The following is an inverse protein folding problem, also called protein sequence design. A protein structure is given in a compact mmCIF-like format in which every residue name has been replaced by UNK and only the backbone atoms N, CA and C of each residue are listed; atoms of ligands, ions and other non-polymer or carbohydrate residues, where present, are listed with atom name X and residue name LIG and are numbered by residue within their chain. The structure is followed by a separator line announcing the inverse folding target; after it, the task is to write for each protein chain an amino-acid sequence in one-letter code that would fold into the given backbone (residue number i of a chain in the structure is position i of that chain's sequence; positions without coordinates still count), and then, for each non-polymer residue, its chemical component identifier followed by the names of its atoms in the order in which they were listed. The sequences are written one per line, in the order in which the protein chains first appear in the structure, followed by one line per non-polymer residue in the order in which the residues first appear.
data_IF_167377975454
#
_entry.id   IF_167377975454
#
_cell.length_a   1.000
_cell.length_b   1.000
_cell.length_c   1.000
_cell.angle_alpha   90.00
_cell.angle_beta   90.00
_cell.angle_gamma   90.00
#
_symmetry.space_group_name_H-M   'P 1'
#
loop_
_entity.id
_entity.type
_entity.pdbx_description
1 polymer ?
#
# COMPACT_ATOMS: atom_id res chain seq x y z
N UNK A 1 -22.95 -30.02 31.34
CA UNK A 1 -22.12 -28.74 30.90
C UNK A 1 -21.34 -29.07 30.15
N UNK A 2 -21.45 -28.13 28.66
CA UNK A 2 -20.67 -27.82 27.42
C UNK A 2 -19.77 -27.46 27.88
N UNK A 3 -18.56 -27.84 26.75
CA UNK A 3 -17.57 -27.33 26.43
C UNK A 3 -17.26 -26.33 26.19
N UNK A 4 -17.00 -25.08 27.04
CA UNK A 4 -16.71 -23.94 26.52
C UNK A 4 -15.63 -23.54 25.07
N UNK A 5 -15.89 -23.52 24.06
CA UNK A 5 -15.06 -22.85 23.08
C UNK A 5 -14.31 -21.61 23.27
N UNK A 6 -12.93 -21.83 22.88
CA UNK A 6 -11.96 -20.78 23.35
C UNK A 6 -12.10 -20.25 21.74
N UNK A 7 -12.68 -19.19 21.49
CA UNK A 7 -12.52 -18.26 19.97
C UNK A 7 -11.22 -18.00 20.03
N UNK A 8 -10.99 -18.47 19.02
CA UNK A 8 -9.30 -17.81 18.12
C UNK A 8 -9.42 -16.35 18.42
N UNK A 9 -7.54 -15.93 18.60
CA UNK A 9 -7.93 -14.24 17.96
C UNK A 9 -6.85 -13.98 16.94
N UNK A 10 -7.41 -13.16 16.43
CA UNK A 10 -6.61 -12.79 14.63
C UNK A 10 -5.43 -12.34 14.93
N UNK A 11 -4.52 -12.80 14.49
CA UNK A 11 -3.26 -12.52 14.51
C UNK A 11 -2.95 -10.21 14.51
N UNK A 12 -1.79 -10.12 14.79
CA UNK A 12 -1.79 -9.10 14.93
C UNK A 12 -1.72 -7.52 13.75
N UNK A 13 -1.03 -8.72 12.70
CA UNK A 13 -1.16 -7.96 11.61
C UNK A 13 -2.23 -7.59 10.86
N UNK A 14 -3.55 -8.77 11.29
CA UNK A 14 -4.47 -8.55 10.31
C UNK A 14 -5.08 -7.72 11.00
N UNK A 15 -4.79 -7.81 12.29
CA UNK A 15 -6.02 -5.87 13.45
C UNK A 15 -5.57 -5.16 13.06
N UNK A 16 -3.91 -4.95 12.24
CA UNK A 16 -3.50 -4.05 11.98
C UNK A 16 -3.99 -3.10 10.60
N UNK A 17 -4.03 -4.23 9.62
CA UNK A 17 -4.84 -3.91 8.35
C UNK A 17 -5.98 -3.85 8.27
N UNK A 18 -7.30 -4.63 9.44
CA UNK A 18 -8.31 -3.79 9.73
C UNK A 18 -8.60 -2.60 9.95
N UNK A 19 -7.71 -2.11 11.06
CA UNK A 19 -7.92 -0.71 11.68
C UNK A 19 -7.42 0.63 10.22
N UNK A 20 -6.43 -0.14 10.18
CA UNK A 20 -5.81 0.72 8.56
C UNK A 20 -6.97 0.92 7.64
N UNK A 21 -7.58 -0.46 7.52
CA UNK A 21 -8.79 -0.20 6.24
C UNK A 21 -10.27 0.42 6.73
N UNK A 22 -10.66 0.26 7.93
CA UNK A 22 -12.00 1.14 8.59
C UNK A 22 -11.64 2.37 8.54
N UNK A 23 -10.72 3.05 8.64
CA UNK A 23 -10.12 4.45 8.81
C UNK A 23 -9.91 5.26 7.50
N UNK A 24 -9.74 4.24 6.35
CA UNK A 24 -9.71 5.07 5.09
C UNK A 24 -10.96 4.97 4.78
N UNK A 25 -11.65 3.36 4.88
CA UNK A 25 -13.27 3.46 4.49
C UNK A 25 -14.15 4.40 5.06
N UNK A 26 -14.28 4.73 6.45
CA UNK A 26 -14.53 6.03 7.07
C UNK A 26 -14.20 7.59 6.36
N UNK A 27 -13.44 7.47 5.82
CA UNK A 27 -12.92 8.65 4.68
C UNK A 27 -13.24 8.36 3.51
N UNK A 28 -14.21 7.40 2.90
CA UNK A 28 -14.69 7.36 1.74
C UNK A 28 -14.19 6.28 0.67
N UNK A 29 -13.21 5.77 1.03
CA UNK A 29 -12.59 4.55 0.46
C UNK A 29 -13.53 2.96 -0.12
N UNK A 30 -13.11 2.88 -0.90
CA UNK A 30 -13.45 1.39 -1.40
C UNK A 30 -12.13 0.37 -1.15
N UNK A 31 -12.58 -0.99 -0.67
CA UNK A 31 -11.77 -1.79 -0.41
C UNK A 31 -11.82 -2.72 -2.23
N UNK A 32 -10.20 -2.86 -2.41
CA UNK A 32 -9.57 -3.05 -3.59
C UNK A 32 -8.70 -4.40 -3.19
N UNK A 33 -9.30 -5.40 -4.19
CA UNK A 33 -8.38 -6.56 -3.90
C UNK A 33 -7.78 -7.48 -5.20
N UNK A 34 -6.58 -8.24 -5.08
CA UNK A 34 -6.22 -8.34 -6.51
C UNK A 34 -5.36 -9.56 -6.10
N UNK A 35 -4.69 -10.28 -6.88
CA UNK A 35 -3.98 -11.38 -6.97
C UNK A 35 -2.42 -11.23 -6.13
N UNK A 36 -2.15 -12.73 -5.75
CA UNK A 36 -0.78 -12.33 -5.65
C UNK A 36 0.46 -13.16 -6.11
N UNK A 37 -0.04 -13.41 -7.54
CA UNK A 37 0.36 -14.30 -8.65
C UNK A 37 0.21 -13.11 -9.63
N UNK A 38 0.98 -12.27 -10.28
CA UNK A 38 0.33 -11.37 -11.03
C UNK A 38 1.73 -11.65 -12.15
N UNK A 39 0.98 -10.11 -13.77
CA UNK A 39 2.13 -10.14 -14.87
C UNK A 39 3.27 -9.59 -14.46
N UNK A 40 4.29 -9.34 -15.56
CA UNK A 40 5.47 -8.15 -15.24
C UNK A 40 4.60 -7.05 -16.10
N UNK A 41 3.54 -7.17 -17.01
CA UNK A 41 2.91 -6.09 -16.96
C UNK A 41 2.46 -5.02 -16.33
N UNK A 42 1.57 -5.84 -15.15
CA UNK A 42 0.85 -5.39 -14.43
C UNK A 42 1.83 -4.30 -12.65
N UNK A 43 2.66 -5.36 -12.75
CA UNK A 43 3.78 -5.22 -11.35
C UNK A 43 4.74 -4.10 -11.82
N UNK A 44 5.00 -3.66 -12.98
CA UNK A 44 6.57 -2.91 -13.58
C UNK A 44 6.30 -2.29 -15.02
N UNK A 45 5.42 -2.52 -15.93
CA UNK A 45 5.65 -2.40 -17.27
C UNK A 45 4.30 -0.77 -17.23
N UNK A 46 3.02 -1.63 -16.71
CA UNK A 46 1.74 -0.33 -16.38
C UNK A 46 2.04 0.55 -15.37
N UNK A 47 3.35 0.80 -14.54
CA UNK A 47 4.10 1.44 -13.37
C UNK A 47 5.09 2.27 -13.85
N UNK A 48 5.01 2.52 -15.43
CA UNK A 48 6.20 2.78 -15.42
C UNK A 48 7.54 2.83 -15.00
N UNK A 49 7.45 1.59 -14.62
CA UNK A 49 9.22 0.67 -13.87
C UNK A 49 10.15 0.87 -14.97
N UNK A 50 11.47 1.75 -15.28
CA UNK A 50 12.15 1.07 -16.58
C UNK A 50 12.57 -0.17 -16.01
N UNK A 51 12.82 -0.72 -17.60
CA UNK A 51 13.18 -1.92 -17.95
C UNK A 51 14.93 -2.77 -17.02
N UNK A 52 15.25 -1.63 -16.94
CA UNK A 52 16.86 -1.52 -16.35
C UNK A 52 16.55 -1.60 -14.38
N UNK A 53 15.36 -0.93 -14.08
CA UNK A 53 15.05 -0.97 -12.70
C UNK A 53 15.82 -2.23 -11.75
N UNK A 54 16.73 -2.10 -10.97
CA UNK A 54 17.39 -2.65 -10.19
C UNK A 54 15.47 -3.93 -9.65
N UNK A 55 15.02 -3.17 -8.96
CA UNK A 55 13.51 -3.91 -8.69
C UNK A 55 13.31 -5.11 -9.59
N UNK A 56 13.51 -5.34 -10.61
CA UNK A 56 13.14 -6.19 -11.91
C UNK A 56 14.31 -7.53 -11.77
N UNK A 57 15.31 -7.50 -11.30
CA UNK A 57 16.22 -8.07 -11.47
C UNK A 57 15.76 -9.45 -10.35
N UNK A 58 16.31 -10.39 -11.08
CA UNK A 58 15.88 -12.06 -10.20
C UNK A 58 16.76 -12.05 -8.62
N UNK A 59 17.02 -11.62 -8.22
CA UNK A 59 17.61 -10.87 -6.93
C UNK A 59 17.04 -10.52 -5.78
N UNK A 60 15.76 -9.29 -6.74
CA UNK A 60 14.75 -8.57 -5.84
C UNK A 60 13.72 -9.21 -5.90
N UNK A 61 12.91 -10.25 -7.26
CA UNK A 61 11.87 -10.36 -7.45
C UNK A 61 11.50 -12.12 -7.33
N UNK A 62 10.91 -12.66 -6.91
CA UNK A 62 10.40 -14.22 -7.18
C UNK A 62 9.72 -13.96 -8.83
N UNK A 63 10.12 -15.05 -9.77
CA UNK A 63 9.84 -14.97 -10.83
C UNK A 63 9.00 -16.12 -11.27
N UNK A 64 8.16 -16.66 -11.31
CA UNK A 64 7.39 -18.30 -11.79
C UNK A 64 8.06 -18.52 -13.23
N UNK A 65 7.32 -17.41 -14.18
CA UNK A 65 8.02 -17.50 -15.58
C UNK A 65 8.48 -16.13 -16.24
N UNK A 66 8.86 -16.06 -17.25
CA UNK A 66 9.46 -14.53 -17.76
C UNK A 66 8.32 -13.65 -17.92
N UNK A 67 7.14 -13.79 -17.88
CA UNK A 67 5.70 -12.98 -17.56
C UNK A 67 5.09 -12.96 -16.21
N UNK A 68 5.62 -13.86 -15.41
CA UNK A 68 4.52 -14.24 -14.44
C UNK A 68 5.49 -14.17 -13.16
N UNK A 69 5.06 -13.30 -12.08
CA UNK A 69 5.62 -13.18 -10.70
C UNK A 69 5.09 -13.17 -9.60
N UNK A 70 5.19 -13.33 -8.30
CA UNK A 70 4.45 -12.98 -7.02
C UNK A 70 4.85 -11.50 -7.16
N UNK A 71 3.87 -10.89 -6.49
CA UNK A 71 3.61 -9.12 -6.63
C UNK A 71 4.76 -8.80 -5.28
N UNK A 72 5.69 -7.73 -6.23
CA UNK A 72 6.75 -7.21 -5.33
C UNK A 72 5.96 -5.68 -4.30
N UNK A 73 4.72 -5.52 -4.76
CA UNK A 73 3.88 -4.09 -4.33
C UNK A 73 2.40 -4.63 -4.52
N UNK A 74 1.46 -3.85 -3.68
CA UNK A 74 -0.20 -3.94 -4.11
C UNK A 74 -0.57 -2.82 -5.30
N UNK A 75 0.53 -2.14 -6.24
CA UNK A 75 -0.16 -1.58 -7.07
C UNK A 75 -0.04 -2.17 -8.20
N UNK A 76 -0.82 -3.24 -8.39
CA UNK A 76 -0.95 -4.18 -9.91
C UNK A 76 -2.22 -3.89 -9.89
N UNK A 77 -3.36 -3.96 -8.50
CA UNK A 77 -4.43 -3.89 -8.42
C UNK A 77 -5.04 -2.48 -8.39
N UNK A 78 -4.14 -1.43 -8.22
CA UNK A 78 -4.29 -0.40 -8.63
C UNK A 78 -4.58 -0.09 -10.10
N UNK A 79 -3.97 -0.39 -11.09
CA UNK A 79 -4.01 -0.84 -12.63
C UNK A 79 -5.36 -1.11 -12.52
N UNK A 80 -5.50 -2.77 -12.02
CA UNK A 80 -6.52 -3.53 -12.75
C UNK A 80 -7.80 -2.52 -12.40
N UNK A 81 -8.02 -1.94 -11.62
CA UNK A 81 -9.02 -1.40 -10.63
C UNK A 81 -9.50 -0.24 -11.76
N UNK A 82 -8.11 0.93 -12.14
CA UNK A 82 -8.23 1.97 -12.79
C UNK A 82 -9.09 1.24 -14.38
N UNK A 83 -8.23 0.51 -14.93
CA UNK A 83 -8.86 -0.26 -16.10
C UNK A 83 -9.98 -0.76 -16.08
N UNK A 84 -10.78 -1.16 -15.18
CA UNK A 84 -12.34 -1.52 -15.01
C UNK A 84 -12.57 -0.03 -14.87
N UNK A 85 -12.83 0.94 -14.04
CA UNK A 85 -13.59 2.19 -13.51
C UNK A 85 -13.00 2.91 -14.74
N UNK A 86 -12.31 2.58 -15.89
CA UNK A 86 -12.39 3.54 -17.45
C UNK A 86 -13.58 3.14 -18.20
N UNK A 87 -13.63 1.36 -17.92
CA UNK A 87 -14.54 0.81 -19.01
C UNK A 87 -15.60 1.05 -18.56
N UNK A 88 -15.84 1.22 -17.52
CA UNK A 88 -17.37 1.47 -16.50
C UNK A 88 -17.77 2.53 -16.35
N UNK A 89 -17.02 3.56 -16.54
CA UNK A 89 -17.39 5.23 -16.59
C UNK A 89 -17.43 5.26 -15.21
N UNK A 90 -16.64 4.42 -14.11
CA UNK A 90 -16.54 4.74 -13.12
C UNK A 90 -15.70 5.70 -12.11
N UNK A 91 -15.57 6.93 -12.33
CA UNK A 91 -14.81 8.31 -11.71
C UNK A 91 -15.87 9.12 -11.40
N UNK A 92 -15.04 9.45 -10.11
CA UNK A 92 -13.93 9.53 -9.08
C UNK A 92 -13.70 8.14 -8.66
N UNK A 93 -12.41 7.50 -8.34
CA UNK A 93 -11.84 6.53 -7.70
C UNK A 93 -11.29 7.15 -6.80
N UNK A 94 -11.57 6.12 -5.38
CA UNK A 94 -11.22 6.38 -4.31
C UNK A 94 -11.06 4.73 -4.10
N UNK A 95 -9.59 4.03 -3.58
CA UNK A 95 -9.60 2.77 -3.20
C UNK A 95 -8.81 2.60 -2.41
N UNK A 96 -8.26 1.77 -1.54
CA UNK A 96 -7.33 1.12 -0.10
C UNK A 96 -7.04 -0.24 -0.74
N UNK A 97 -5.92 -0.27 -0.93
CA UNK A 97 -5.22 -1.93 -0.87
C UNK A 97 -4.43 -2.80 -0.57
N UNK A 98 -5.04 -3.10 0.82
CA UNK A 98 -3.83 -4.26 1.86
C UNK A 98 -4.10 -5.20 0.99
N UNK A 99 -2.72 -5.70 1.35
CA UNK A 99 -2.06 -7.21 0.21
C UNK A 99 -0.62 -7.50 1.19
N UNK A 100 -0.48 -8.92 0.76
CA UNK A 100 0.68 -9.44 0.98
C UNK A 100 1.21 -9.37 -0.41
N UNK A 101 3.32 -8.62 -0.28
CA UNK A 101 4.36 -8.97 -1.39
C UNK A 101 5.04 -9.60 -0.42
N UNK A 102 5.47 -9.63 -1.87
CA UNK A 102 7.15 -10.55 -1.99
C UNK A 102 8.11 -10.58 -2.61
N UNK A 103 9.04 -10.05 -1.78
CA UNK A 103 10.57 -9.91 -2.75
C UNK A 103 11.90 -11.06 -2.58
N UNK A 104 12.82 -11.30 -3.21
CA UNK A 104 13.27 -12.16 -2.99
C UNK A 104 14.69 -12.06 -1.96
N UNK A 105 14.43 -10.83 -1.15
CA UNK A 105 15.30 -10.53 -0.18
C UNK A 105 15.88 -11.52 1.05
N UNK A 106 17.40 -11.45 1.74
CA UNK A 106 17.24 -12.45 2.39
C UNK A 106 17.10 -11.91 3.58
N UNK A 107 16.14 -12.64 4.62
CA UNK A 107 15.55 -12.50 5.93
C UNK A 107 16.76 -11.79 6.96
N UNK A 108 16.39 -10.96 7.19
CA UNK A 108 17.43 -10.25 8.00
C UNK A 108 16.02 -9.50 9.85
N UNK A 109 16.54 -8.97 10.36
CA UNK A 109 16.36 -7.98 11.32
C UNK A 109 14.76 -6.99 10.88
N UNK A 110 14.89 -6.62 9.93
CA UNK A 110 13.83 -5.42 8.94
C UNK A 110 13.59 -6.26 7.66
N UNK A 111 14.10 -7.13 6.99
CA UNK A 111 13.45 -7.65 6.13
C UNK A 111 13.24 -9.13 6.33
N UNK A 112 11.80 -9.28 5.50
CA UNK A 112 10.87 -10.12 5.44
C UNK A 112 11.08 -10.55 3.82
N UNK A 113 11.06 -11.90 3.44
CA UNK A 113 10.68 -12.13 1.74
C UNK A 113 9.18 -12.29 1.68
N UNK A 114 8.60 -12.30 2.81
CA UNK A 114 7.28 -11.83 2.53
C UNK A 114 6.73 -10.69 3.85
N UNK A 115 5.89 -9.77 3.44
CA UNK A 115 5.69 -8.58 4.06
C UNK A 115 3.58 -8.13 3.70
N UNK A 116 4.15 -6.66 4.77
CA UNK A 116 2.38 -6.65 4.07
C UNK A 116 2.32 -5.05 3.70
N UNK A 117 1.78 -4.73 2.79
CA UNK A 117 1.44 -3.38 2.03
C UNK A 117 0.19 -2.84 2.36
N UNK A 118 0.13 -1.93 2.30
CA UNK A 118 -1.37 -0.75 2.14
C UNK A 118 -1.28 0.18 1.23
N UNK A 119 -1.69 0.34 -0.10
CA UNK A 119 -1.53 1.61 -0.48
C UNK A 119 -3.35 1.65 -0.83
N UNK A 120 -3.03 3.26 -1.05
CA UNK A 120 -4.06 4.44 -1.64
C UNK A 120 -4.21 4.85 -2.62
N UNK A 121 -5.21 5.09 -3.47
CA UNK A 121 -5.16 5.87 -4.91
C UNK A 121 -6.35 6.39 -5.05
N UNK A 122 -6.29 7.42 -5.24
CA UNK A 122 -7.28 8.90 -5.85
C UNK A 122 -7.32 8.97 -7.00
N UNK A 123 -8.24 8.72 -8.11
CA UNK A 123 -8.22 8.97 -9.12
C UNK A 123 -9.36 10.37 -9.57
N UNK A 124 -9.03 11.74 -9.99
CA UNK A 124 -10.33 12.42 -10.06
C UNK A 124 -9.48 13.84 -10.61
N UNK A 125 -10.99 14.52 -11.15
CA UNK A 125 -10.70 15.81 -11.78
C UNK A 125 -10.79 16.76 -10.25
N UNK A 126 -9.51 17.67 -10.62
CA UNK A 126 -9.23 18.58 -9.54
C UNK A 126 -8.38 18.11 -8.39
N UNK A 127 -7.57 17.18 -8.35
CA UNK A 127 -7.16 16.08 -7.07
C UNK A 127 -5.54 17.24 -6.84
N UNK A 128 -5.51 17.35 -5.89
CA UNK A 128 -4.92 18.00 -5.84
C UNK A 128 -3.21 17.60 -4.67
N UNK A 129 -2.48 18.10 -4.23
CA UNK A 129 -1.65 17.57 -3.59
C UNK A 129 -1.88 18.11 -2.46
N UNK A 130 -2.53 18.96 -2.20
CA UNK A 130 -3.09 20.02 -0.55
C UNK A 130 -4.01 18.50 -0.07
N UNK A 131 -4.60 18.32 -0.82
CA UNK A 131 -5.72 17.22 -0.70
C UNK A 131 -5.34 15.85 -0.20
N UNK A 132 -4.05 15.28 -0.75
CA UNK A 132 -3.34 14.09 -0.55
C UNK A 132 -2.32 14.29 1.46
N UNK A 133 -2.30 15.66 1.22
CA UNK A 133 -1.48 16.48 2.74
C UNK A 133 -2.52 16.01 3.67
N UNK A 134 -3.72 16.51 3.45
CA UNK A 134 -5.45 16.40 4.18
C UNK A 134 -5.33 15.32 4.07
N UNK A 135 -5.55 13.90 3.55
CA UNK A 135 -5.76 12.87 3.62
C UNK A 135 -4.61 11.80 4.26
N UNK A 136 -3.72 11.90 4.02
CA UNK A 136 -2.43 11.31 4.85
C UNK A 136 -2.10 11.63 6.37
N UNK A 137 -2.66 13.49 6.66
CA UNK A 137 -2.89 13.92 8.23
C UNK A 137 -3.57 13.55 8.64
N UNK A 138 -4.85 13.25 8.41
CA UNK A 138 -6.20 12.98 9.07
C UNK A 138 -5.99 11.32 9.47
N UNK A 139 -5.70 10.61 8.18
CA UNK A 139 -5.19 9.15 8.85
C UNK A 139 -4.17 9.01 9.85
N UNK A 140 -3.08 9.68 9.65
CA UNK A 140 -1.95 9.46 11.05
C UNK A 140 -2.62 9.99 12.33
N UNK A 141 -3.24 11.33 12.29
CA UNK A 141 -4.16 11.52 13.77
C UNK A 141 -4.87 10.52 13.97
N UNK A 142 -5.96 9.66 13.11
CA UNK A 142 -6.85 8.45 13.74
C UNK A 142 -5.96 7.59 14.23
N UNK A 143 -4.93 6.87 13.48
CA UNK A 143 -3.95 5.59 13.76
C UNK A 143 -3.16 5.97 15.08
N UNK A 144 -2.73 7.42 15.00
CA UNK A 144 -1.58 7.48 16.13
C UNK A 144 -2.23 8.20 17.27
N UNK A 145 -3.09 9.15 17.10
CA UNK A 145 -3.77 9.77 18.07
C UNK A 145 -3.79 11.36 17.61
N UNK A 146 -4.52 12.36 18.04
CA UNK A 146 -4.73 13.41 17.38
C UNK A 146 -2.91 14.52 17.84
N UNK A 147 -2.54 14.07 18.64
CA UNK A 147 -1.38 15.19 18.74
C UNK A 147 -0.20 14.63 18.19
N UNK A 148 -0.83 13.60 17.12
CA UNK A 148 0.43 13.14 15.86
C UNK A 148 0.91 14.23 15.08
N UNK A 149 2.17 14.44 15.08
CA UNK A 149 2.87 15.54 13.82
C UNK A 149 3.15 14.68 12.90
N UNK A 150 3.31 15.64 11.58
CA UNK A 150 3.52 14.68 10.59
C UNK A 150 4.21 16.19 9.48
N UNK A 151 5.59 15.37 8.57
CA UNK A 151 6.20 16.35 8.42
C UNK A 151 6.40 15.69 6.65
N UNK A 152 6.08 16.21 5.52
CA UNK A 152 6.45 16.05 4.40
C UNK A 152 7.71 16.49 3.92
N UNK A 153 8.33 15.76 3.48
CA UNK A 153 9.82 15.70 2.65
C UNK A 153 10.12 15.39 1.19
N UNK A 154 10.10 16.06 0.13
CA UNK A 154 10.16 15.99 -1.43
C UNK A 154 11.49 14.39 -1.26
N UNK A 155 11.03 14.30 -2.16
CA UNK A 155 11.39 12.66 -2.38
C UNK A 155 11.51 12.43 -4.16
N UNK A 156 12.15 11.48 -4.67
CA UNK A 156 12.77 11.09 -5.82
C UNK A 156 12.05 9.74 -6.27
N UNK A 157 11.30 9.64 -6.71
CA UNK A 157 10.96 7.99 -7.39
C UNK A 157 10.78 7.78 -9.11
N UNK A 158 11.43 7.15 -9.62
CA UNK A 158 11.20 6.93 -10.94
C UNK A 158 10.07 7.23 -11.91
N UNK A 159 8.63 7.00 -11.07
CA UNK A 159 7.75 6.83 -11.84
C UNK A 159 6.59 7.28 -11.13
N UNK A 160 6.90 8.64 -10.22
CA UNK A 160 6.08 9.25 -9.62
C UNK A 160 6.56 10.70 -9.60
N UNK A 161 5.67 11.83 -9.84
CA UNK A 161 5.67 13.40 -9.95
C UNK A 161 4.48 14.08 -9.91
N UNK A 162 4.57 14.74 -8.82
CA UNK A 162 5.74 15.01 -7.46
C UNK A 162 5.42 13.56 -6.47
N UNK A 163 6.49 13.76 -6.22
CA UNK A 163 6.72 12.66 -4.68
C UNK A 163 7.34 13.31 -3.35
N UNK A 164 6.98 12.86 -2.68
CA UNK A 164 6.99 12.73 -1.36
C UNK A 164 7.07 12.09 -0.22
N UNK A 165 8.16 11.79 1.08
CA UNK A 165 7.90 11.17 2.42
C UNK A 165 7.37 11.72 3.49
N UNK A 166 6.86 11.31 4.00
CA UNK A 166 6.13 11.56 5.26
C UNK A 166 6.49 11.24 6.76
N UNK A 167 7.24 11.83 7.36
CA UNK A 167 7.75 11.87 8.68
C UNK A 167 6.24 11.51 9.27
N UNK A 168 6.60 10.88 10.56
CA UNK A 168 5.29 10.75 11.86
C UNK A 168 6.00 10.95 13.10
N UNK A 169 5.54 11.41 14.05
CA UNK A 169 5.83 11.95 15.26
C UNK A 169 5.95 10.67 16.40
N UNK A 170 6.94 10.46 16.93
CA UNK A 170 6.72 8.27 17.24
C UNK A 170 6.28 8.88 18.79
N UNK A 171 5.08 8.10 18.80
CA UNK A 171 4.40 8.63 20.76
C UNK A 171 4.76 8.05 21.21
N UNK A 172 6.13 6.89 21.27
CA UNK A 172 7.04 6.38 22.46
C UNK A 172 7.93 7.46 22.86
N UNK A 173 8.26 8.29 21.86
CA UNK A 173 9.70 9.19 22.35
C UNK A 173 8.99 10.39 22.35
N UNK A 174 8.13 11.08 22.07
CA UNK A 174 7.39 12.72 21.08
C UNK A 174 7.66 13.01 20.57
N UNK A 175 8.85 12.12 19.95
CA UNK A 175 9.61 12.72 18.31
C UNK A 175 10.83 13.26 18.85
N UNK A 176 11.70 12.70 19.91
CA UNK A 176 12.74 12.84 20.45
C UNK A 176 14.34 12.09 19.07
N UNK A 177 13.61 11.67 18.27
CA UNK A 177 14.32 10.44 17.53
C UNK A 177 14.09 8.99 17.70
#
# INVERSE_FOLDING_TARGET
PGKEFKVGKKHIISKMVDEVTEIFMGMGFSIAEGPEIETVRNNFDALNAPKDHPSRDMTDTFYITEDILLRTQTSPVQIRTMEEAVKDNDLPLKIIVPGRCFRSDSPDATHSPMFHQIEVLVVGKDITFTEFKGTMETFVKKLYGPETKTKFRPHNFPFTEPSAEIDVSCFKCGGAG
#
